data_IF_835214740305
#
_entry.id   IF_835214740305
#
_cell.length_a   1.000
_cell.length_b   1.000
_cell.length_c   1.000
_cell.angle_alpha   90.00
_cell.angle_beta   90.00
_cell.angle_gamma   90.00
#
_symmetry.space_group_name_H-M   'P 1'
#
loop_
_entity.id
_entity.type
_entity.pdbx_description
1 polymer ?
#
# COMPACT_ATOMS: atom_id res chain seq x y z
N UNK A 1 -5.43 10.84 28.02
CA UNK A 1 -6.14 9.29 28.03
C UNK A 1 -7.06 8.72 26.90
N UNK A 2 -7.62 9.51 26.08
CA UNK A 2 -8.39 9.51 25.13
C UNK A 2 -7.34 8.32 23.83
N UNK A 3 -6.33 8.76 23.68
CA UNK A 3 -5.38 7.47 22.91
C UNK A 3 -5.33 6.42 23.18
N UNK A 4 -4.98 5.68 24.64
CA UNK A 4 -5.12 4.70 24.65
C UNK A 4 -6.22 4.36 25.30
N UNK A 5 -7.28 4.89 24.96
CA UNK A 5 -8.93 4.87 24.64
C UNK A 5 -9.34 3.98 23.42
N UNK A 6 -8.51 4.65 22.90
CA UNK A 6 -8.54 4.45 21.07
C UNK A 6 -7.60 3.41 21.04
N UNK A 7 -6.72 2.81 20.88
CA UNK A 7 -5.58 1.98 21.30
C UNK A 7 -6.20 0.73 22.00
N UNK A 8 -7.08 0.70 23.13
CA UNK A 8 -7.39 -0.53 23.68
C UNK A 8 -9.01 -1.20 23.14
N UNK A 9 -9.42 -0.12 22.71
CA UNK A 9 -10.61 -0.64 21.85
C UNK A 9 -10.02 -0.91 20.40
N UNK A 10 -9.02 -0.79 20.04
CA UNK A 10 -8.68 -0.69 18.61
C UNK A 10 -8.26 -2.03 18.08
N UNK A 11 -7.86 -3.18 19.19
CA UNK A 11 -7.99 -4.64 19.19
C UNK A 11 -8.69 -5.51 18.96
N UNK A 12 -10.08 -4.91 19.37
CA UNK A 12 -10.86 -5.61 18.96
C UNK A 12 -11.69 -5.14 17.74
N UNK A 13 -11.10 -4.06 17.28
CA UNK A 13 -11.40 -3.91 15.86
C UNK A 13 -10.73 -4.50 14.61
N UNK A 14 -9.55 -4.64 15.23
CA UNK A 14 -8.58 -5.50 14.15
C UNK A 14 -9.00 -6.72 14.38
N UNK A 15 -9.25 -7.27 15.20
CA UNK A 15 -9.42 -8.57 15.17
C UNK A 15 -11.13 -8.86 15.07
N UNK A 16 -11.95 -7.70 14.59
CA UNK A 16 -13.24 -7.86 14.17
C UNK A 16 -12.48 -7.95 12.67
N UNK A 17 -11.96 -6.81 12.05
CA UNK A 17 -11.83 -6.73 10.59
C UNK A 17 -11.01 -8.12 9.64
N UNK A 18 -9.86 -8.09 11.04
CA UNK A 18 -9.16 -9.68 10.35
C UNK A 18 -10.55 -10.69 10.41
N UNK A 19 -10.89 -11.27 11.05
CA UNK A 19 -12.38 -12.10 11.08
C UNK A 19 -13.45 -11.99 10.17
N UNK A 20 -13.60 -10.70 9.92
CA UNK A 20 -14.62 -10.52 8.32
C UNK A 20 -13.67 -10.67 7.55
N UNK A 21 -12.62 -10.61 7.50
CA UNK A 21 -11.63 -10.76 6.13
C UNK A 21 -11.61 -12.72 5.85
N UNK A 22 -11.36 -13.37 7.04
CA UNK A 22 -11.66 -14.66 7.07
C UNK A 22 -12.58 -15.49 6.44
N UNK A 23 -13.77 -14.65 6.99
CA UNK A 23 -15.29 -15.18 6.73
C UNK A 23 -15.34 -14.55 4.89
N UNK A 24 -15.12 -13.75 4.49
CA UNK A 24 -15.43 -13.31 3.14
C UNK A 24 -13.95 -14.05 2.08
N UNK A 25 -13.32 -14.74 2.94
CA UNK A 25 -12.42 -15.59 1.83
C UNK A 25 -12.92 -16.89 1.58
N UNK A 26 -13.64 -17.35 2.92
CA UNK A 26 -14.17 -18.43 2.97
C UNK A 26 -15.56 -18.87 1.74
N UNK A 27 -16.17 -17.42 1.89
CA UNK A 27 -17.46 -17.51 1.13
C UNK A 27 -17.02 -17.45 -0.21
N UNK A 28 -15.78 -16.73 -0.71
CA UNK A 28 -15.66 -16.80 -2.04
C UNK A 28 -14.24 -17.31 -2.30
N UNK A 29 -13.45 -18.21 -1.67
CA UNK A 29 -12.45 -18.75 -2.17
C UNK A 29 -12.47 -20.20 -1.98
N UNK A 30 -12.85 -21.49 -3.06
CA UNK A 30 -12.82 -22.75 -3.13
C UNK A 30 -11.83 -22.90 -2.21
N UNK A 31 -12.16 -23.81 -1.02
CA UNK A 31 -11.09 -24.27 0.26
C UNK A 31 -10.13 -25.29 -1.15
N UNK A 32 -10.44 -25.96 -2.06
CA UNK A 32 -9.82 -26.93 -2.62
C UNK A 32 -8.95 -26.51 -3.56
N UNK A 33 -8.74 -25.38 -4.04
CA UNK A 33 -8.07 -24.93 -5.09
C UNK A 33 -6.74 -23.63 -4.63
N UNK A 34 -6.82 -23.43 -2.98
CA UNK A 34 -6.55 -22.48 -2.37
C UNK A 34 -4.93 -23.03 -1.65
N UNK A 35 -3.77 -22.14 -1.13
CA UNK A 35 -2.85 -22.70 -0.58
C UNK A 35 -3.08 -21.56 0.63
N UNK A 36 -2.54 -21.46 1.79
CA UNK A 36 -2.13 -20.88 2.94
C UNK A 36 -1.52 -19.36 2.80
N UNK A 37 -0.28 -19.76 1.78
CA UNK A 37 -0.07 -18.55 1.64
C UNK A 37 -0.79 -17.61 0.61
N UNK A 38 -1.90 -18.13 -0.29
CA UNK A 38 -2.37 -17.20 -0.98
C UNK A 38 -4.39 -16.58 0.25
N UNK A 39 -4.08 -17.40 0.88
CA UNK A 39 -5.03 -17.08 2.00
C UNK A 39 -4.45 -15.82 2.84
N UNK A 40 -3.43 -16.04 3.09
CA UNK A 40 -2.76 -15.26 3.77
C UNK A 40 -2.82 -13.60 2.99
N UNK A 41 -2.31 -13.80 2.10
CA UNK A 41 -2.04 -12.68 1.19
C UNK A 41 -3.10 -11.90 0.65
N UNK A 42 -4.26 -12.87 0.53
CA UNK A 42 -5.57 -12.09 0.50
C UNK A 42 -6.66 -11.86 1.98
N UNK A 43 -6.07 -11.74 3.14
CA UNK A 43 -6.67 -11.43 3.92
C UNK A 43 -5.88 -10.28 4.35
N UNK A 44 -4.82 -10.31 4.63
CA UNK A 44 -3.42 -9.18 4.40
C UNK A 44 -3.83 -8.01 3.94
N UNK A 45 -4.12 -7.96 2.17
CA UNK A 45 -4.53 -7.23 1.29
C UNK A 45 -5.75 -6.59 1.49
N UNK A 46 -6.63 -7.31 2.02
CA UNK A 46 -8.41 -6.97 2.30
C UNK A 46 -8.30 -5.83 3.56
N UNK A 47 -7.38 -6.67 4.43
CA UNK A 47 -7.43 -5.73 5.55
C UNK A 47 -6.82 -4.58 5.89
N UNK A 48 -5.65 -4.40 4.99
CA UNK A 48 -4.89 -3.25 5.10
C UNK A 48 -5.61 -2.18 4.43
N UNK A 49 -6.52 -2.57 3.40
CA UNK A 49 -7.49 -1.61 2.28
C UNK A 49 -8.53 -1.24 3.34
N UNK A 50 -9.21 -2.44 4.36
CA UNK A 50 -10.27 -1.65 5.18
C UNK A 50 -9.95 -0.72 6.09
N UNK A 51 -8.53 -0.66 6.77
CA UNK A 51 -8.19 -0.40 7.46
C UNK A 51 -7.68 1.30 6.87
N UNK A 52 -7.37 1.71 6.02
CA UNK A 52 -7.36 3.07 5.47
C UNK A 52 -8.61 3.07 5.25
N UNK A 53 -9.32 2.58 4.65
CA UNK A 53 -11.13 3.02 4.27
C UNK A 53 -11.82 3.53 5.38
N UNK A 54 -11.61 2.86 6.47
CA UNK A 54 -11.86 3.20 8.17
C UNK A 54 -11.63 4.09 8.33
N UNK A 55 -9.98 4.81 8.14
CA UNK A 55 -9.02 5.90 8.68
C UNK A 55 -9.67 7.17 7.90
N UNK A 56 -10.38 7.18 6.54
CA UNK A 56 -10.41 8.48 6.21
C UNK A 56 -11.52 9.05 7.17
N UNK A 57 -12.30 9.23 7.63
CA UNK A 57 -13.24 9.67 8.20
C UNK A 57 -12.59 10.45 9.37
N UNK A 58 -12.06 9.10 10.54
CA UNK A 58 -11.52 9.97 11.54
C UNK A 58 -10.32 11.07 11.45
N UNK A 59 -9.34 10.94 10.08
CA UNK A 59 -8.80 12.17 9.88
C UNK A 59 -9.62 12.90 9.58
N UNK A 60 -10.90 13.27 8.78
CA UNK A 60 -11.41 14.39 8.23
C UNK A 60 -12.60 14.99 9.78
N UNK A 61 -12.70 13.98 10.52
CA UNK A 61 -13.13 14.28 11.57
C UNK A 61 -12.51 15.48 13.43
N UNK A 62 -11.14 14.65 12.86
CA UNK A 62 -10.05 15.44 13.55
C UNK A 62 -9.40 16.90 13.54
N UNK A 63 -9.72 16.71 11.70
CA UNK A 63 -9.45 18.05 11.04
C UNK A 63 -10.78 19.17 11.50
N UNK A 64 -12.11 18.70 11.15
CA UNK A 64 -13.65 19.30 11.58
C UNK A 64 -13.41 19.78 13.31
N UNK A 65 -12.96 19.04 14.10
CA UNK A 65 -12.87 19.58 15.51
C UNK A 65 -11.68 20.10 15.91
N UNK A 66 -11.52 21.49 14.96
CA UNK A 66 -10.79 22.40 15.41
C UNK A 66 -10.41 22.90 17.00
N UNK A 67 -10.82 22.12 18.38
CA UNK A 67 -10.89 22.11 19.41
C UNK A 67 -9.80 21.58 20.53
N UNK A 68 -8.88 21.03 19.64
CA UNK A 68 -7.29 20.32 20.30
C UNK A 68 -6.25 21.78 20.27
N UNK A 69 -6.01 21.94 20.79
CA UNK A 69 -4.88 22.56 21.27
C UNK A 69 -3.57 22.48 20.76
N UNK A 70 -3.07 23.79 19.85
CA UNK A 70 -2.12 23.55 18.86
C UNK A 70 -0.94 22.73 18.93
N UNK A 71 -0.29 22.52 20.09
CA UNK A 71 0.56 21.71 20.48
C UNK A 71 0.00 20.16 19.88
N UNK A 72 -1.08 19.84 20.96
CA UNK A 72 -1.67 18.14 20.35
C UNK A 72 -2.23 17.98 18.68
N UNK A 73 -2.26 19.45 18.10
CA UNK A 73 -2.89 18.75 16.42
C UNK A 73 -1.92 18.53 15.82
N UNK A 74 -0.20 19.41 15.90
CA UNK A 74 1.02 18.99 15.25
C UNK A 74 1.18 17.79 15.40
N UNK A 75 1.24 17.21 16.83
CA UNK A 75 1.54 15.73 17.15
C UNK A 75 0.80 14.78 16.52
N UNK A 76 -0.57 14.92 16.60
CA UNK A 76 -1.51 14.51 15.78
C UNK A 76 -1.37 14.31 14.00
N UNK A 77 -1.18 15.25 13.50
CA UNK A 77 -1.02 15.42 11.74
C UNK A 77 0.44 14.92 12.05
N UNK A 78 1.52 14.89 12.51
CA UNK A 78 2.56 14.23 11.96
C UNK A 78 2.58 12.92 12.76
N UNK A 79 2.10 11.78 13.40
CA UNK A 79 1.00 10.89 13.53
C UNK A 79 0.86 10.62 12.29
N UNK A 80 -0.45 11.10 12.21
CA UNK A 80 -1.49 10.55 10.80
C UNK A 80 -1.07 10.36 9.17
N UNK A 81 0.54 11.16 9.30
CA UNK A 81 0.85 11.52 8.19
C UNK A 81 1.97 10.11 7.96
N UNK A 82 2.79 9.94 8.65
CA UNK A 82 3.57 8.85 8.82
C UNK A 82 3.05 8.06 8.76
N UNK A 83 1.40 7.56 9.33
CA UNK A 83 0.96 6.44 9.68
C UNK A 83 0.52 6.00 7.89
N UNK A 84 -0.39 7.59 7.21
CA UNK A 84 -0.24 7.05 5.79
C UNK A 84 0.78 6.87 4.64
N UNK A 85 2.03 7.17 5.29
CA UNK A 85 3.33 6.88 4.70
C UNK A 85 3.53 5.59 4.79
N UNK A 86 3.30 5.24 6.07
CA UNK A 86 3.99 3.71 6.44
C UNK A 86 2.66 2.52 5.62
N UNK A 87 1.28 2.98 5.20
CA UNK A 87 0.32 2.08 5.07
C UNK A 87 0.23 2.32 3.54
N UNK A 88 0.43 3.08 3.21
CA UNK A 88 1.56 3.33 1.35
C UNK A 88 2.46 2.19 0.66
N UNK A 89 3.65 2.31 2.33
CA UNK A 89 4.65 1.27 1.66
C UNK A 89 3.89 -0.34 1.60
N UNK A 90 3.52 -0.27 2.52
CA UNK A 90 2.24 -1.94 2.77
C UNK A 90 1.90 -1.86 1.81
N UNK A 91 1.16 -0.82 0.96
CA UNK A 91 0.36 -1.56 0.03
C UNK A 91 0.99 -1.25 -1.14
N UNK A 92 1.76 -0.73 -1.37
CA UNK A 92 3.33 -0.97 -2.70
C UNK A 92 3.65 -2.56 -2.56
N UNK A 93 4.20 -2.54 -1.30
CA UNK A 93 4.50 -3.87 -0.84
C UNK A 93 4.12 -5.12 -1.10
N UNK A 94 2.58 -5.50 -0.72
CA UNK A 94 1.58 -5.93 -1.26
C UNK A 94 1.00 -6.76 -2.25
N UNK A 95 1.06 -5.24 -3.05
CA UNK A 95 0.74 -5.24 -4.66
C UNK A 95 1.60 -5.51 -5.64
N UNK A 96 2.35 -5.50 -5.53
CA UNK A 96 3.97 -5.28 -6.19
C UNK A 96 4.98 -7.23 -6.03
N UNK A 97 4.89 -7.41 -4.55
CA UNK A 97 5.50 -8.68 -4.39
C UNK A 97 4.71 -9.53 -3.75
N UNK A 98 3.70 -9.37 -2.62
CA UNK A 98 3.52 -9.88 -1.93
C UNK A 98 1.96 -10.77 -2.74
N UNK A 99 1.47 -10.12 -3.70
CA UNK A 99 0.26 -10.76 -4.91
C UNK A 99 1.18 -11.50 -5.70
N UNK A 100 1.95 -10.73 -6.67
CA UNK A 100 2.43 -11.80 -7.03
C UNK A 100 3.53 -13.27 -6.88
N UNK A 101 4.23 -12.75 -5.85
CA UNK A 101 4.61 -13.69 -5.23
C UNK A 101 3.73 -15.37 -4.84
N UNK A 102 2.57 -14.81 -4.64
CA UNK A 102 1.62 -15.42 -3.89
C UNK A 102 1.22 -16.56 -5.06
N UNK A 103 0.68 -15.83 -6.50
CA UNK A 103 0.46 -15.68 -7.64
C UNK A 103 1.37 -17.50 -8.26
N UNK A 104 2.33 -16.82 -8.55
CA UNK A 104 3.65 -17.29 -8.93
C UNK A 104 4.32 -19.12 -8.04
N UNK A 105 3.75 -18.68 -6.13
CA UNK A 105 3.86 -19.57 -5.72
C UNK A 105 3.05 -20.68 -5.82
N UNK A 106 1.47 -20.40 -6.01
CA UNK A 106 0.11 -21.53 -6.41
C UNK A 106 0.63 -22.22 -7.77
N UNK A 107 1.04 -21.47 -9.27
CA UNK A 107 1.09 -21.99 -10.18
C UNK A 107 2.26 -22.70 -10.73
N UNK A 108 3.13 -22.72 -9.76
CA UNK A 108 4.97 -23.52 -9.96
C UNK A 108 4.32 -24.54 -9.14
N UNK A 109 3.00 -24.79 -7.92
CA UNK A 109 2.72 -25.82 -6.80
C UNK A 109 1.79 -26.84 -8.21
N UNK A 110 1.30 -26.03 -8.94
CA UNK A 110 0.38 -27.09 -9.41
C UNK A 110 0.79 -27.49 -10.85
N UNK A 111 1.73 -26.74 -11.56
CA UNK A 111 2.62 -27.24 -11.92
C UNK A 111 3.58 -28.68 -11.84
N UNK A 112 4.51 -28.70 -10.54
CA UNK A 112 5.06 -29.74 -9.98
C UNK A 112 3.86 -30.63 -9.70
N UNK A 113 2.65 -30.71 -9.40
CA UNK A 113 1.92 -31.60 -8.90
C UNK A 113 1.27 -32.68 -10.38
N UNK A 114 1.45 -32.29 -11.61
CA UNK A 114 0.90 -32.40 -12.74
C UNK A 114 2.40 -33.47 -13.56
N UNK A 115 3.28 -33.52 -12.77
CA UNK A 115 5.11 -33.76 -13.19
C UNK A 115 5.86 -34.87 -12.23
N UNK A 116 5.41 -35.58 -12.24
CA UNK A 116 5.78 -37.08 -11.54
C UNK A 116 7.28 -36.61 -10.24
N UNK A 117 7.19 -36.04 -9.46
CA UNK A 117 7.97 -35.76 -8.28
C UNK A 117 7.16 -35.36 -7.11
N UNK A 118 6.96 -36.11 -5.89
CA UNK A 118 6.27 -35.78 -4.67
C UNK A 118 7.34 -35.81 -3.97
N UNK A 119 8.48 -35.07 -4.15
CA UNK A 119 9.70 -34.95 -3.16
C UNK A 119 10.18 -33.34 -3.80
N UNK A 120 9.83 -32.26 -4.69
CA UNK A 120 10.04 -31.47 -4.86
C UNK A 120 9.63 -30.46 -3.93
N UNK A 121 10.58 -29.77 -2.87
CA UNK A 121 11.01 -29.22 -1.89
C UNK A 121 10.23 -28.40 -1.36
N UNK A 122 9.60 -27.65 -0.70
CA UNK A 122 8.52 -26.35 -0.76
C UNK A 122 9.59 -25.24 -0.55
N UNK A 123 10.96 -25.20 0.08
CA UNK A 123 11.54 -24.67 -0.41
C UNK A 123 11.87 -23.90 -1.48
N UNK A 124 12.36 -24.81 -2.86
CA UNK A 124 12.78 -24.94 -4.10
C UNK A 124 11.47 -24.17 -4.62
N UNK A 125 10.29 -24.73 -4.83
CA UNK A 125 8.74 -24.30 -4.84
C UNK A 125 8.85 -22.11 -3.95
N UNK A 126 9.31 -21.96 -3.32
CA UNK A 126 9.44 -20.68 -2.91
C UNK A 126 10.47 -19.60 -3.57
N UNK A 127 11.69 -20.65 -3.34
CA UNK A 127 13.00 -19.57 -4.35
C UNK A 127 12.81 -19.28 -5.89
N UNK A 128 12.04 -20.23 -6.46
CA UNK A 128 11.97 -20.57 -7.88
C UNK A 128 10.45 -19.04 -8.03
N UNK A 129 9.73 -19.28 -7.02
CA UNK A 129 8.51 -18.52 -7.28
C UNK A 129 8.95 -17.18 -6.75
N UNK A 130 10.18 -16.59 -5.94
CA UNK A 130 10.60 -15.39 -5.62
C UNK A 130 11.51 -15.31 -7.21
N UNK A 131 12.12 -15.71 -7.91
CA UNK A 131 12.85 -15.13 -8.84
C UNK A 131 11.98 -14.58 -9.93
N UNK A 132 10.81 -15.55 -9.94
CA UNK A 132 9.91 -15.01 -10.61
C UNK A 132 9.36 -13.79 -10.99
N UNK A 133 8.94 -13.75 -9.37
CA UNK A 133 8.81 -12.15 -8.91
C UNK A 133 9.81 -11.20 -8.92
N UNK A 134 10.81 -11.43 -8.46
CA UNK A 134 12.02 -10.61 -9.28
C UNK A 134 12.17 -10.11 -10.88
N UNK A 135 11.97 -10.74 -11.20
CA UNK A 135 11.70 -10.56 -13.13
C UNK A 135 10.21 -9.76 -13.77
N UNK A 136 9.19 -10.04 -12.38
CA UNK A 136 8.07 -9.35 -12.84
C UNK A 136 8.05 -7.89 -12.18
N UNK A 137 9.01 -7.61 -11.08
CA UNK A 137 9.15 -6.09 -10.84
C UNK A 137 10.14 -5.95 -11.94
N UNK A 138 11.18 -6.58 -12.43
CA UNK A 138 11.84 -5.46 -13.15
C UNK A 138 11.34 -5.29 -14.68
N UNK A 139 10.16 -6.28 -14.63
CA UNK A 139 9.36 -6.11 -15.88
C UNK A 139 8.57 -4.54 -15.98
N UNK A 140 7.88 -4.64 -14.94
CA UNK A 140 7.15 -3.32 -14.33
C UNK A 140 7.70 -1.73 -14.45
N UNK A 141 9.13 -2.47 -13.89
CA UNK A 141 9.81 -1.35 -13.82
C UNK A 141 10.34 -0.59 -15.50
N UNK A 142 10.87 -1.53 -15.87
CA UNK A 142 10.82 -1.38 -17.56
C UNK A 142 9.70 -0.68 -18.19
N UNK A 143 8.59 -1.13 -18.19
CA UNK A 143 7.36 -0.53 -18.34
C UNK A 143 7.09 1.01 -17.73
N UNK A 144 7.48 1.13 -16.60
CA UNK A 144 7.42 2.58 -15.82
C UNK A 144 8.40 3.12 -16.79
N UNK A 145 9.61 2.96 -17.04
CA UNK A 145 10.79 3.69 -17.43
C UNK A 145 9.87 4.18 -19.41
N UNK A 146 9.76 3.18 -19.66
CA UNK A 146 8.93 3.02 -20.96
C UNK A 146 7.81 4.25 -21.32
N UNK A 147 6.99 3.97 -19.81
CA UNK A 147 5.95 5.26 -20.14
C UNK A 147 6.37 6.85 -19.49
N UNK A 148 7.34 6.69 -18.64
CA UNK A 148 7.57 8.19 -18.41
C UNK A 148 8.59 8.99 -19.77
N UNK A 149 9.56 7.65 -20.80
CA UNK A 149 9.95 8.15 -21.75
C UNK A 149 8.80 8.34 -22.95
N UNK A 150 7.51 7.65 -22.87
CA UNK A 150 6.70 7.49 -24.61
C UNK A 150 5.51 8.25 -23.83
N UNK A 151 5.25 9.24 -22.84
CA UNK A 151 4.60 10.45 -23.33
C UNK A 151 3.96 11.20 -24.28
N UNK A 152 2.67 10.92 -24.85
CA UNK A 152 2.21 11.20 -25.85
C UNK A 152 1.10 12.53 -25.44
N UNK A 153 2.60 13.40 -25.72
CA UNK A 153 1.78 14.76 -25.34
C UNK A 153 2.97 16.03 -25.48
N UNK A 154 4.40 15.65 -25.31
CA UNK A 154 5.11 16.81 -25.10
C UNK A 154 6.10 16.92 -26.40
N UNK A 155 6.04 17.22 -27.80
CA UNK A 155 7.07 17.75 -28.62
C UNK A 155 6.40 19.28 -28.41
N UNK A 156 7.46 20.05 -27.16
CA UNK A 156 7.41 21.54 -27.38
C UNK A 156 8.25 21.80 -26.22
N UNK A 157 9.78 21.79 -26.24
CA UNK A 157 10.59 22.98 -25.91
C UNK A 157 10.56 23.07 -24.47
N UNK A 158 11.71 21.85 -24.21
CA UNK A 158 12.09 21.85 -23.04
C UNK A 158 13.89 22.41 -22.93
N UNK A 159 13.99 23.29 -21.76
CA UNK A 159 15.17 24.66 -21.79
C UNK A 159 16.10 23.55 -21.11
N UNK A 160 17.27 23.56 -21.24
CA UNK A 160 18.13 22.39 -20.81
C UNK A 160 18.22 22.95 -19.18
N UNK A 161 18.33 22.47 -18.34
CA UNK A 161 18.51 22.92 -16.75
C UNK A 161 17.17 22.69 -15.99
N UNK A 162 16.13 22.26 -16.52
CA UNK A 162 14.61 22.10 -15.61
C UNK A 162 14.32 20.55 -15.56
N UNK A 163 14.83 19.35 -15.63
CA UNK A 163 15.16 18.16 -15.30
C UNK A 163 14.23 17.56 -14.19
N UNK A 164 15.05 18.33 -13.20
CA UNK A 164 15.00 18.25 -11.31
C UNK A 164 13.38 18.27 -11.37
N UNK A 165 12.98 19.69 -12.04
CA UNK A 165 11.79 20.21 -11.95
C UNK A 165 10.42 19.83 -12.53
N UNK A 166 10.92 19.19 -13.63
CA UNK A 166 10.19 17.97 -14.12
C UNK A 166 9.68 16.14 -13.15
N UNK A 167 10.99 16.00 -12.59
CA UNK A 167 10.66 14.65 -11.78
C UNK A 167 9.90 15.38 -10.41
N UNK A 168 10.13 16.27 -10.20
CA UNK A 168 9.55 17.11 -9.20
C UNK A 168 7.78 17.38 -9.01
N UNK A 169 7.66 17.83 -10.62
CA UNK A 169 5.91 17.74 -10.90
C UNK A 169 5.39 16.78 -11.28
N UNK A 170 6.15 15.44 -11.56
CA UNK A 170 5.55 14.23 -12.24
C UNK A 170 5.34 13.54 -11.04
N UNK A 171 6.06 13.43 -9.70
CA UNK A 171 5.84 13.21 -8.55
C UNK A 171 5.22 13.65 -7.45
N UNK A 172 4.39 14.62 -8.38
CA UNK A 172 3.71 16.06 -7.40
C UNK A 172 4.01 16.42 -5.88
N UNK A 173 5.77 16.17 -6.04
CA UNK A 173 6.26 16.52 -4.78
C UNK A 173 5.99 18.18 -4.55
N UNK A 174 5.72 19.07 -5.29
CA UNK A 174 5.36 20.52 -5.09
C UNK A 174 4.52 20.76 -4.84
N UNK A 175 2.96 20.01 -4.54
CA UNK A 175 1.94 20.10 -3.45
C UNK A 175 2.34 20.20 -2.39
N UNK A 176 3.30 19.35 -1.56
CA UNK A 176 3.39 19.12 -0.40
C UNK A 176 3.57 20.42 0.57
N UNK A 177 4.33 21.14 -0.48
CA UNK A 177 5.16 22.16 0.11
C UNK A 177 4.29 24.00 -0.07
N UNK A 178 3.31 23.62 -0.79
CA UNK A 178 1.95 24.74 -0.68
C UNK A 178 0.92 24.68 -0.20
N UNK A 179 0.52 23.52 0.51
CA UNK A 179 -0.41 22.97 1.67
C UNK A 179 0.46 23.17 2.58
N UNK A 180 1.10 23.85 3.28
CA UNK A 180 2.11 23.90 4.40
C UNK A 180 2.28 25.65 4.21
N UNK A 181 2.11 26.32 3.00
CA UNK A 181 2.18 28.06 2.88
C UNK A 181 0.93 28.68 2.51
N UNK A 182 -0.47 27.78 2.71
CA UNK A 182 -1.60 28.12 2.72
C UNK A 182 -1.89 28.01 4.28
N UNK A 183 -1.64 26.91 5.07
CA UNK A 183 -1.87 27.12 6.21
C UNK A 183 -0.76 27.56 7.21
N UNK A 184 0.10 28.77 6.77
CA UNK A 184 0.77 29.60 7.25
C UNK A 184 0.07 31.02 7.39
N UNK A 185 -0.49 31.35 5.87
CA UNK A 185 -1.16 32.41 5.63
C UNK A 185 -2.11 32.63 6.40
N UNK A 186 -3.12 31.69 6.45
CA UNK A 186 -4.50 31.66 7.16
C UNK A 186 -4.73 31.65 8.80
N UNK A 187 -2.94 31.91 9.41
CA UNK A 187 -2.45 32.13 11.05
C UNK A 187 -2.22 33.31 11.14
N UNK A 188 -1.67 34.17 10.30
CA UNK A 188 -1.17 35.53 10.09
C UNK A 188 -2.04 36.62 9.97
N UNK A 189 -3.55 36.07 9.49
CA UNK A 189 -4.72 37.97 9.06
C UNK A 189 -5.90 36.91 9.93
N UNK A 190 -5.79 36.23 11.11
CA UNK A 190 -6.77 37.03 12.31
C UNK A 190 -5.96 36.66 13.96
#
# INVERSE_FOLDING_TARGET
MAICYIFGKRHNSLNFIFTSCGTFYKYFVKSNESTLLTAVTFILSLSSSFVLVLFIPIDIYLVSNGNLEISNLEINQKLISRFYHFMFWVLIFEAYVLIPFSYFCLKNRNAYKNEFDDNITLFENVIESLRKTVYFILFLVLLSIIGLIYRPGHKLAMEKGKELEYISDLLDMKHSTRGREHLTCAYINN
#
